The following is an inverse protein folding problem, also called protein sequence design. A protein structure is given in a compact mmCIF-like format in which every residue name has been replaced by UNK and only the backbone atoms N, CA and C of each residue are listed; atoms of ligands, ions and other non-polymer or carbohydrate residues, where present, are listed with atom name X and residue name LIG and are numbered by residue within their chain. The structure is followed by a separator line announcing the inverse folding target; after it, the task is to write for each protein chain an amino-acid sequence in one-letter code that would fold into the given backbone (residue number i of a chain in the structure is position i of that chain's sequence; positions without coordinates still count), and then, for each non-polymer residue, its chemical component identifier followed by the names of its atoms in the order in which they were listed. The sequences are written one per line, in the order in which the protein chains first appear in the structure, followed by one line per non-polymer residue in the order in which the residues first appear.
data_IF_497140321644
#
_entry.id   IF_497140321644
#
_cell.length_a   1.000
_cell.length_b   1.000
_cell.length_c   1.000
_cell.angle_alpha   90.00
_cell.angle_beta   90.00
_cell.angle_gamma   90.00
#
_symmetry.space_group_name_H-M   'P 1'
#
loop_
_entity.id
_entity.type
_entity.pdbx_description
1 polymer ?
#
# COMPACT_ATOMS: atom_id res chain seq x y z
N UNK A 1 0.61 -3.05 -28.98
CA UNK A 1 -0.28 -3.41 -27.84
C UNK A 1 1.07 -3.72 -26.93
N UNK A 2 1.32 -2.27 -25.99
CA UNK A 2 2.63 -2.00 -25.55
C UNK A 2 2.16 -3.17 -24.16
N UNK A 3 3.54 -4.06 -23.74
CA UNK A 3 3.59 -5.11 -22.69
C UNK A 3 4.64 -4.97 -21.79
N UNK A 4 4.14 -5.32 -20.44
CA UNK A 4 5.16 -5.57 -19.38
C UNK A 4 6.34 -5.92 -20.41
N UNK A 5 7.59 -5.64 -19.37
CA UNK A 5 9.00 -6.18 -19.23
C UNK A 5 8.56 -7.86 -19.68
N UNK A 6 9.73 -8.61 -20.42
CA UNK A 6 9.02 -10.05 -20.28
C UNK A 6 9.98 -10.51 -19.01
N UNK A 7 9.02 -11.34 -18.66
CA UNK A 7 9.79 -12.58 -17.28
C UNK A 7 11.60 -13.08 -17.37
N UNK A 8 12.12 -13.32 -17.13
CA UNK A 8 12.79 -13.38 -17.02
C UNK A 8 13.44 -14.99 -15.84
N UNK A 9 14.33 -15.77 -16.66
CA UNK A 9 14.39 -17.37 -15.39
C UNK A 9 14.73 -16.63 -14.14
N UNK A 10 15.65 -15.61 -13.89
CA UNK A 10 16.13 -15.23 -12.71
C UNK A 10 14.84 -14.31 -11.57
N UNK A 11 13.78 -14.17 -12.28
CA UNK A 11 12.77 -13.60 -11.43
C UNK A 11 12.14 -15.05 -10.78
N UNK A 12 12.12 -15.91 -11.78
CA UNK A 12 11.45 -17.62 -10.73
C UNK A 12 12.13 -17.89 -9.60
N UNK A 13 13.44 -17.53 -9.37
CA UNK A 13 14.53 -17.91 -8.08
C UNK A 13 13.29 -17.10 -6.66
N UNK A 14 12.90 -16.08 -6.99
CA UNK A 14 12.66 -15.24 -5.72
C UNK A 14 10.70 -15.32 -6.00
N UNK A 15 10.17 -15.52 -7.23
CA UNK A 15 8.46 -16.00 -7.11
C UNK A 15 7.84 -16.57 -8.06
N UNK A 16 6.86 -16.91 -8.54
CA UNK A 16 5.93 -17.36 -9.73
C UNK A 16 5.32 -16.67 -10.04
N UNK A 17 4.92 -16.60 -11.39
CA UNK A 17 4.22 -15.68 -12.07
C UNK A 17 2.47 -16.50 -11.72
N UNK A 18 1.50 -15.46 -11.90
CA UNK A 18 0.46 -15.87 -11.43
C UNK A 18 -0.69 -14.97 -12.51
N UNK A 19 -1.66 -16.03 -13.33
CA UNK A 19 -2.61 -15.64 -13.64
C UNK A 19 -3.51 -14.49 -13.35
N UNK A 20 -3.33 -13.32 -13.55
CA UNK A 20 -4.08 -12.04 -12.80
C UNK A 20 -5.41 -12.26 -13.60
N UNK A 21 -5.91 -13.08 -14.66
CA UNK A 21 -7.00 -13.04 -14.70
C UNK A 21 -8.61 -13.90 -14.22
N UNK A 22 -7.78 -13.99 -13.48
CA UNK A 22 -8.26 -15.06 -12.11
C UNK A 22 -8.67 -14.04 -10.96
N UNK A 23 -8.43 -12.73 -11.21
CA UNK A 23 -9.08 -11.85 -10.27
C UNK A 23 -9.56 -10.35 -11.14
N UNK A 24 -10.87 -10.20 -10.26
CA UNK A 24 -11.69 -8.89 -11.04
C UNK A 24 -10.65 -7.87 -10.31
N UNK A 25 -9.97 -7.23 -11.18
CA UNK A 25 -9.29 -6.00 -11.26
C UNK A 25 -10.07 -5.25 -11.69
N UNK A 26 -11.30 -4.75 -12.17
CA UNK A 26 -12.12 -3.88 -12.75
C UNK A 26 -11.22 -3.09 -13.72
N UNK A 27 -10.62 -4.00 -15.01
CA UNK A 27 -9.86 -3.69 -16.02
C UNK A 27 -8.77 -2.96 -15.42
N UNK A 28 -8.73 -2.40 -14.60
CA UNK A 28 -6.96 -1.80 -14.22
C UNK A 28 -6.09 -3.14 -14.24
N UNK A 29 -4.48 -2.88 -14.45
CA UNK A 29 -3.75 -3.84 -14.71
C UNK A 29 -3.23 -4.99 -15.70
N UNK A 30 -4.26 -4.99 -16.62
CA UNK A 30 -4.44 -5.28 -18.20
C UNK A 30 -3.42 -6.15 -18.72
N UNK A 31 -2.46 -4.78 -18.97
CA UNK A 31 -1.23 -5.28 -19.57
C UNK A 31 0.08 -5.82 -18.82
N UNK A 32 -0.31 -6.04 -17.45
CA UNK A 32 0.65 -6.59 -16.51
C UNK A 32 1.07 -7.98 -16.02
N UNK A 33 1.96 -8.20 -15.89
CA UNK A 33 2.27 -9.84 -15.09
C UNK A 33 2.08 -9.98 -13.60
N UNK A 34 0.96 -10.79 -12.72
CA UNK A 34 1.22 -10.56 -11.24
C UNK A 34 2.56 -11.76 -10.94
N UNK A 35 2.87 -11.50 -10.34
CA UNK A 35 3.56 -12.28 -9.28
C UNK A 35 3.11 -12.43 -7.55
N UNK A 36 3.90 -13.49 -7.68
CA UNK A 36 3.80 -13.97 -5.83
C UNK A 36 5.13 -14.63 -5.72
N UNK A 37 5.74 -14.03 -3.85
CA UNK A 37 6.91 -14.26 -3.52
C UNK A 37 6.28 -15.70 -3.49
N UNK A 38 7.76 -16.56 -3.41
CA UNK A 38 7.84 -18.07 -2.87
C UNK A 38 7.75 -18.24 -1.55
N UNK A 39 7.92 -17.27 -0.57
CA UNK A 39 8.36 -17.24 0.85
C UNK A 39 7.02 -16.21 1.56
N UNK A 40 6.15 -16.62 0.87
CA UNK A 40 5.16 -15.20 1.53
C UNK A 40 4.60 -16.06 2.78
N UNK A 41 5.09 -16.92 3.38
CA UNK A 41 4.80 -17.34 4.98
C UNK A 41 5.52 -16.45 5.34
N UNK A 42 6.61 -16.36 5.05
CA UNK A 42 7.93 -15.04 5.97
C UNK A 42 7.14 -13.81 6.04
N UNK A 43 6.57 -13.38 5.36
CA UNK A 43 6.13 -12.01 4.97
C UNK A 43 5.04 -11.99 6.54
N UNK A 44 4.20 -12.91 6.18
CA UNK A 44 3.37 -13.24 6.98
C UNK A 44 3.59 -13.14 8.46
N UNK A 45 4.98 -13.88 8.69
CA UNK A 45 5.56 -13.88 10.18
C UNK A 45 6.04 -12.48 10.42
N UNK A 46 6.36 -11.97 9.26
CA UNK A 46 7.00 -10.42 9.62
C UNK A 46 5.63 -9.45 9.75
N UNK A 47 4.92 -9.29 9.34
CA UNK A 47 3.55 -8.83 9.48
C UNK A 47 3.04 -9.30 11.08
N UNK A 48 2.64 -10.46 11.45
CA UNK A 48 2.25 -10.84 12.76
C UNK A 48 3.38 -10.25 13.76
N UNK A 49 4.67 -10.47 13.36
CA UNK A 49 5.66 -9.95 14.82
C UNK A 49 5.32 -8.51 14.56
N UNK A 50 4.92 -7.51 13.79
CA UNK A 50 4.87 -6.18 13.89
C UNK A 50 3.75 -5.77 14.81
N UNK A 51 2.81 -6.46 14.66
CA UNK A 51 1.60 -6.47 15.38
C UNK A 51 1.94 -6.75 17.04
N UNK A 52 2.64 -7.96 17.39
CA UNK A 52 2.87 -8.36 18.47
C UNK A 52 3.53 -7.24 19.19
N UNK A 53 4.58 -6.97 18.61
CA UNK A 53 5.05 -5.63 19.53
C UNK A 53 5.00 -4.05 19.11
N UNK A 54 3.69 -4.14 18.83
CA UNK A 54 2.92 -2.56 18.52
C UNK A 54 2.02 -3.44 20.01
N UNK A 55 1.33 -4.32 20.05
CA UNK A 55 0.64 -4.27 21.53
C UNK A 55 1.68 -4.21 22.42
N UNK A 56 2.38 -5.04 22.54
CA UNK A 56 3.39 -5.16 23.82
C UNK A 56 3.59 -3.29 24.11
N UNK A 57 4.36 -2.52 22.79
CA UNK A 57 4.96 -1.45 23.05
C UNK A 57 4.08 0.14 23.41
N UNK A 58 2.95 -0.14 22.45
CA UNK A 58 2.48 1.04 22.54
C UNK A 58 1.04 0.75 22.75
N UNK A 59 0.54 -0.41 22.42
CA UNK A 59 -0.91 -0.94 22.65
C UNK A 59 -1.99 -1.35 22.34
N UNK A 60 -3.40 -2.09 22.17
CA UNK A 60 -3.62 -2.72 21.82
C UNK A 60 -4.85 -2.03 20.37
N UNK A 61 -4.04 -2.94 19.00
CA UNK A 61 -4.51 -2.60 18.51
C UNK A 61 -6.10 -2.92 17.84
N UNK A 62 -6.78 -2.16 17.15
CA UNK A 62 -8.16 -1.71 16.93
C UNK A 62 -8.15 -3.55 15.99
N UNK A 63 -9.38 -3.95 16.54
CA UNK A 63 -9.71 -5.10 15.60
C UNK A 63 -10.07 -4.72 14.35
N UNK A 64 -10.49 -3.78 14.10
CA UNK A 64 -10.92 -3.01 12.38
C UNK A 64 -9.70 -2.60 11.63
N UNK A 65 -8.46 -2.51 12.36
CA UNK A 65 -7.36 -1.83 11.44
C UNK A 65 -6.29 -3.06 11.08
N UNK A 66 -5.98 -3.49 9.54
CA UNK A 66 -5.37 -4.06 9.18
C UNK A 66 -3.95 -3.95 8.68
N UNK A 67 -3.12 -4.22 8.25
CA UNK A 67 -1.64 -3.37 7.26
C UNK A 67 -2.17 -4.38 6.04
N UNK A 68 -1.05 -5.00 5.50
CA UNK A 68 -0.76 -6.06 4.64
C UNK A 68 -0.97 -7.39 4.62
N UNK A 69 -1.41 -7.92 5.94
CA UNK A 69 -1.92 -9.25 5.36
C UNK A 69 -3.14 -9.28 4.49
N UNK A 70 -3.61 -10.53 3.81
CA UNK A 70 -4.49 -10.85 2.74
C UNK A 70 -4.33 -12.59 2.57
N UNK A 71 -4.70 -13.03 3.44
CA UNK A 71 -4.69 -14.62 3.75
C UNK A 71 -5.26 -15.01 2.17
N UNK A 72 -6.58 -14.05 1.36
CA UNK A 72 -7.05 -14.89 0.26
C UNK A 72 -6.25 -14.56 -1.05
N UNK A 73 -5.93 -13.35 -1.62
CA UNK A 73 -5.00 -12.67 -2.55
C UNK A 73 -3.50 -12.80 -2.11
N UNK A 74 -3.02 -12.83 -1.35
CA UNK A 74 -1.70 -12.89 -0.97
C UNK A 74 -1.52 -11.75 -0.40
N UNK A 75 -0.01 -11.66 1.06
CA UNK A 75 0.08 -10.51 1.87
C UNK A 75 0.67 -9.27 0.73
N UNK A 76 0.80 -8.50 1.30
CA UNK A 76 0.93 -7.28 0.25
C UNK A 76 2.25 -7.26 -0.07
N UNK A 77 3.60 -7.71 0.99
CA UNK A 77 4.96 -7.51 0.38
C UNK A 77 5.10 -8.77 -0.36
N UNK A 78 4.91 -9.86 -0.29
CA UNK A 78 4.74 -10.98 -1.14
C UNK A 78 4.44 -10.73 -2.50
N UNK A 79 3.02 -9.86 -2.57
CA UNK A 79 2.42 -9.33 -4.02
C UNK A 79 3.13 -8.43 -5.03
N UNK A 80 3.34 -7.20 -3.89
CA UNK A 80 4.04 -6.09 -4.60
C UNK A 80 5.51 -5.80 -4.41
N UNK A 81 6.18 -6.67 -3.88
CA UNK A 81 7.42 -7.04 -3.41
C UNK A 81 8.14 -8.56 -4.57
N UNK A 82 7.64 -9.31 -5.25
CA UNK A 82 7.95 -10.24 -5.09
C UNK A 82 9.24 -10.53 -5.04
N UNK A 83 10.16 -9.53 -6.24
CA UNK A 83 11.62 -9.36 -6.37
C UNK A 83 12.79 -9.23 -4.96
N UNK A 84 12.09 -9.51 -4.15
CA UNK A 84 12.82 -8.68 -2.97
C UNK A 84 13.97 -10.37 -2.16
N UNK A 85 15.28 -10.18 -1.62
CA UNK A 85 15.76 -11.52 -1.97
C UNK A 85 15.20 -12.20 -0.05
N UNK A 86 14.79 -13.39 -0.48
CA UNK A 86 14.46 -14.20 0.65
C UNK A 86 14.45 -14.20 2.01
N UNK A 87 15.87 -14.33 2.33
CA UNK A 87 16.56 -13.69 3.36
C UNK A 87 16.53 -11.79 3.84
N UNK A 88 15.49 -11.00 3.33
CA UNK A 88 14.76 -9.65 3.48
C UNK A 88 13.74 -9.63 4.09
N UNK A 89 12.97 -10.87 3.31
CA UNK A 89 11.35 -10.72 3.14
C UNK A 89 10.76 -9.99 4.93
N UNK A 90 11.16 -10.76 5.96
CA UNK A 90 10.62 -11.04 6.92
C UNK A 90 10.89 -9.25 7.67
N UNK A 91 11.53 -9.03 7.44
CA UNK A 91 11.91 -7.26 7.90
C UNK A 91 11.28 -6.24 7.05
N UNK A 92 11.11 -6.71 5.65
CA UNK A 92 10.54 -5.59 4.88
C UNK A 92 9.10 -5.90 5.01
N UNK A 93 8.41 -6.98 5.18
CA UNK A 93 6.99 -7.02 5.53
C UNK A 93 6.80 -6.46 6.78
N UNK A 94 7.35 -7.08 8.17
CA UNK A 94 7.33 -5.99 9.70
C UNK A 94 7.78 -4.69 9.33
N UNK A 95 8.28 -4.18 8.40
CA UNK A 95 8.40 -2.84 8.21
C UNK A 95 7.31 -1.69 7.24
N UNK A 96 6.74 -2.68 6.38
CA UNK A 96 5.55 -2.34 5.62
C UNK A 96 4.25 -2.40 6.49
N UNK A 97 4.22 -3.30 7.53
CA UNK A 97 3.14 -3.53 8.54
C UNK A 97 3.13 -2.33 9.54
N UNK A 98 3.90 -1.98 9.92
CA UNK A 98 4.21 -0.79 11.11
C UNK A 98 3.81 0.61 10.21
N UNK A 99 4.59 0.42 9.08
CA UNK A 99 3.82 1.78 8.07
C UNK A 99 2.13 1.63 8.09
N UNK A 100 1.59 0.82 7.56
CA UNK A 100 0.29 0.62 7.57
C UNK A 100 -0.41 1.28 8.98
N UNK A 101 -0.03 0.75 10.44
CA UNK A 101 -0.16 1.10 11.79
C UNK A 101 -0.41 1.88 12.14
N UNK A 102 0.74 3.04 11.42
CA UNK A 102 1.29 4.43 11.78
C UNK A 102 0.50 5.42 11.35
N UNK A 103 0.41 4.78 9.66
CA UNK A 103 -0.92 5.36 8.99
C UNK A 103 -2.68 5.71 9.80
N UNK A 104 -2.33 4.21 10.09
CA UNK A 104 -3.89 4.34 10.70
C UNK A 104 -3.89 5.72 12.02
N UNK A 105 -2.95 5.75 12.63
CA UNK A 105 -2.58 6.49 14.44
C UNK A 105 -2.67 7.84 13.71
N UNK A 106 -2.13 8.68 12.32
CA UNK A 106 -1.76 9.81 11.94
C UNK A 106 -3.28 10.23 11.54
N UNK A 107 -4.04 9.45 10.53
CA UNK A 107 -5.36 9.89 10.42
C UNK A 107 -6.34 9.86 11.69
N UNK A 108 -6.12 9.16 12.23
CA UNK A 108 -7.15 9.09 13.54
C UNK A 108 -6.43 10.46 14.74
N UNK A 109 -5.57 10.89 14.47
CA UNK A 109 -5.01 12.26 14.95
C UNK A 109 -5.89 13.76 14.21
N UNK A 110 -5.81 13.00 13.14
CA UNK A 110 -6.04 14.21 12.05
C UNK A 110 -8.01 14.45 11.85
N UNK A 111 -8.42 13.17 12.44
CA UNK A 111 -9.90 13.60 12.71
C UNK A 111 -10.55 14.12 14.03
N UNK A 112 -9.89 14.19 14.61
CA UNK A 112 -9.93 14.71 16.00
C UNK A 112 -9.60 15.96 16.21
N UNK A 113 -9.46 16.91 15.28
CA UNK A 113 -8.81 18.20 15.03
C UNK A 113 -7.77 18.77 16.19
N UNK A 114 -7.32 19.87 16.56
CA UNK A 114 -6.22 20.15 17.16
C UNK A 114 -7.24 20.86 17.99
N UNK A 115 -7.74 19.97 19.03
CA UNK A 115 -8.12 20.32 20.58
C UNK A 115 -6.99 20.37 21.30
N UNK A 116 -6.10 21.78 20.78
CA UNK A 116 -4.94 22.17 22.08
C UNK A 116 -5.53 22.59 23.44
N UNK A 117 -6.59 22.22 24.03
CA UNK A 117 -7.42 22.32 24.83
C UNK A 117 -8.19 21.52 25.61
N UNK A 118 -8.16 19.74 25.03
CA UNK A 118 -8.88 19.05 25.86
C UNK A 118 -7.66 18.33 26.82
N UNK A 119 -7.92 18.76 28.01
CA UNK A 119 -6.29 18.25 29.58
C UNK A 119 -7.36 16.67 29.81
N UNK A 120 -6.14 16.27 29.45
CA UNK A 120 -6.30 14.77 30.61
C UNK A 120 -7.68 13.72 30.19
N UNK A 121 -7.99 13.45 29.09
CA UNK A 121 -8.46 11.84 28.96
C UNK A 121 -7.85 10.69 28.48
N UNK A 122 -7.35 10.33 30.04
CA UNK A 122 -6.90 9.36 29.97
C UNK A 122 -7.74 8.53 29.99
N UNK A 123 -7.61 7.77 29.49
CA UNK A 123 -7.92 6.46 28.77
C UNK A 123 -7.16 5.32 30.26
N UNK A 124 -7.91 4.83 31.12
CA UNK A 124 -7.82 4.18 31.91
C UNK A 124 -7.34 2.44 31.23
N UNK A 125 -6.83 2.37 30.53
CA UNK A 125 -5.98 0.96 29.91
C UNK A 125 -5.00 0.62 30.29
N UNK A 126 -4.85 -0.16 31.52
CA UNK A 126 -3.21 -0.99 31.79
C UNK A 126 -2.38 -0.50 31.12
N UNK A 127 -0.83 -0.21 32.19
CA UNK A 127 0.05 0.03 32.60
C UNK A 127 0.64 -0.38 31.06
N UNK A 128 0.87 0.39 30.13
CA UNK A 128 1.74 0.38 28.89
C UNK A 128 2.60 2.00 29.06
N UNK A 129 3.54 1.95 28.03
CA UNK A 129 4.07 2.95 28.20
C UNK A 129 3.56 4.44 27.37
N UNK A 130 3.91 5.76 27.48
CA UNK A 130 3.61 6.59 26.36
C UNK A 130 3.55 6.21 25.19
N UNK A 131 2.57 5.73 24.35
CA UNK A 131 2.51 4.96 23.40
C UNK A 131 3.21 5.96 21.83
N UNK A 132 3.35 7.15 22.21
CA UNK A 132 4.76 7.82 21.42
C UNK A 132 5.79 7.41 21.70
N UNK A 133 6.35 7.10 22.91
CA UNK A 133 7.66 6.77 23.15
C UNK A 133 7.90 5.19 22.51
N UNK A 134 6.66 4.28 22.76
CA UNK A 134 6.63 3.02 22.08
C UNK A 134 6.98 3.22 20.55
N UNK A 135 6.15 4.15 19.54
CA UNK A 135 6.26 4.50 18.78
C UNK A 135 8.01 4.81 18.32
N UNK A 136 8.45 5.93 18.98
CA UNK A 136 9.97 6.12 18.77
C UNK A 136 10.68 5.06 18.48
N UNK A 137 10.87 3.93 19.95
CA UNK A 137 11.48 2.69 20.19
C UNK A 137 11.06 1.85 19.00
N UNK A 138 9.96 1.70 18.66
CA UNK A 138 9.92 0.73 17.38
C UNK A 138 10.53 1.02 16.19
N UNK A 139 10.43 2.46 15.93
CA UNK A 139 10.69 2.87 14.41
C UNK A 139 12.56 3.11 14.97
N UNK A 140 13.43 3.29 15.88
CA UNK A 140 14.78 2.98 16.15
C UNK A 140 15.03 1.62 15.57
N UNK A 141 14.57 0.40 16.47
CA UNK A 141 14.73 -0.99 16.12
C UNK A 141 14.96 -1.24 14.78
N UNK A 142 13.97 -0.97 14.05
CA UNK A 142 13.44 -0.80 12.91
C UNK A 142 14.91 -0.63 11.76
N UNK A 143 15.41 0.60 12.37
CA UNK A 143 16.33 1.76 11.97
C UNK A 143 17.70 0.70 12.21
N UNK A 144 17.57 0.56 13.40
CA UNK A 144 19.04 -0.51 13.47
C UNK A 144 19.03 -1.83 12.94
N UNK A 145 17.71 -2.67 12.76
CA UNK A 145 18.11 -3.88 12.11
C UNK A 145 18.47 -3.37 10.41
N UNK A 146 17.64 -2.56 10.13
CA UNK A 146 17.83 -2.11 8.51
C UNK A 146 19.33 -1.86 8.59
N UNK A 147 19.97 -1.03 8.85
CA UNK A 147 21.26 -0.62 9.04
C UNK A 147 22.40 -1.97 9.34
N UNK A 148 21.90 -2.59 10.10
CA UNK A 148 22.65 -3.60 10.54
C UNK A 148 23.02 -4.86 9.15
N UNK A 149 21.83 -4.80 8.55
CA UNK A 149 22.07 -5.75 7.23
C UNK A 149 22.88 -4.48 6.15
N UNK A 150 22.26 -3.53 5.48
CA UNK A 150 22.35 -2.43 4.60
C UNK A 150 22.10 -1.20 4.99
N UNK A 151 23.16 -0.70 5.71
CA UNK A 151 23.26 1.06 5.85
C UNK A 151 23.18 1.82 4.78
N UNK A 152 23.30 1.57 3.59
CA UNK A 152 23.40 2.29 2.52
C UNK A 152 21.87 2.47 1.95
N UNK A 153 21.21 1.15 1.72
CA UNK A 153 19.80 1.61 1.32
C UNK A 153 18.98 1.91 2.57
N UNK A 154 19.66 1.56 3.43
CA UNK A 154 18.92 1.94 5.24
C UNK A 154 19.09 3.41 4.87
N UNK A 155 19.61 4.13 4.61
CA UNK A 155 20.12 5.74 4.37
C UNK A 155 18.58 6.20 3.46
N UNK A 156 18.57 5.75 1.98
CA UNK A 156 17.72 5.80 1.33
C UNK A 156 16.38 5.85 1.81
N UNK A 157 15.85 4.67 2.44
CA UNK A 157 14.55 4.61 3.44
C UNK A 157 14.18 5.83 4.62
N UNK A 158 15.75 6.07 5.62
CA UNK A 158 14.96 7.22 6.42
C UNK A 158 14.79 8.28 5.70
N UNK A 159 15.27 8.72 4.78
CA UNK A 159 15.58 10.07 3.71
C UNK A 159 14.02 10.14 3.69
N UNK A 160 13.41 8.95 2.60
CA UNK A 160 11.71 8.81 2.26
C UNK A 160 10.75 9.18 3.26
N UNK A 161 10.79 8.11 4.14
CA UNK A 161 10.34 8.29 5.19
C UNK A 161 9.97 9.53 5.98
N UNK A 162 11.31 9.85 6.48
CA UNK A 162 11.07 11.47 7.09
C UNK A 162 10.30 12.73 6.15
N UNK A 163 10.34 12.30 4.65
CA UNK A 163 10.02 13.77 3.23
C UNK A 163 8.55 12.72 3.83
N UNK A 164 7.71 11.75 4.14
CA UNK A 164 6.37 11.11 3.66
C UNK A 164 5.98 11.76 4.84
N UNK A 165 6.35 11.65 6.25
CA UNK A 165 5.77 12.60 7.20
C UNK A 165 5.78 13.34 7.39
N UNK A 166 6.78 14.20 6.67
CA UNK A 166 6.83 16.11 6.90
C UNK A 166 5.63 16.25 5.58
N UNK A 167 5.92 15.95 4.74
CA UNK A 167 4.19 16.20 3.38
C UNK A 167 3.39 16.15 3.96
N UNK A 168 2.79 14.73 5.00
CA UNK A 168 1.42 14.34 5.39
C UNK A 168 1.15 15.32 6.10
N UNK A 169 2.31 15.53 7.44
CA UNK A 169 1.52 16.96 8.09
C UNK A 169 1.74 18.25 7.67
N UNK A 170 1.95 18.60 6.44
CA UNK A 170 2.47 20.11 6.07
C UNK A 170 1.00 20.25 4.99
N UNK A 171 0.94 19.58 4.72
CA UNK A 171 -0.10 19.71 3.10
C UNK A 171 -1.84 19.31 3.84
N UNK A 172 -1.64 19.27 5.08
CA UNK A 172 -2.78 18.15 5.99
C UNK A 172 -4.04 18.89 5.44
N UNK A 173 -4.43 20.08 4.90
CA UNK A 173 -5.11 20.77 4.78
C UNK A 173 -5.70 21.83 3.94
N UNK A 174 -5.04 21.30 2.67
CA UNK A 174 -4.46 21.88 1.30
C UNK A 174 -5.40 21.25 0.74
N UNK A 175 -6.02 22.41 -0.40
CA UNK A 175 -7.14 22.16 -1.26
C UNK A 175 -6.81 22.17 -2.13
N UNK A 176 -7.11 20.90 -3.50
CA UNK A 176 -6.32 20.62 -4.78
C UNK A 176 -7.65 21.66 -5.53
N UNK A 177 -6.94 22.08 -6.65
CA UNK A 177 -7.52 22.58 -7.74
C UNK A 177 -7.62 21.92 -8.84
N UNK A 178 -6.94 20.65 -8.66
CA UNK A 178 -7.29 19.71 -9.33
C UNK A 178 -6.61 18.09 -9.72
N UNK A 179 -7.29 17.33 -10.46
CA UNK A 179 -6.24 15.63 -10.33
C UNK A 179 -4.99 15.76 -10.89
N UNK A 180 -4.35 16.56 -11.13
CA UNK A 180 -3.00 16.42 -11.39
C UNK A 180 -2.04 17.13 -10.40
N UNK A 181 -2.87 18.21 -9.85
CA UNK A 181 -2.41 18.86 -8.34
C UNK A 181 -2.28 18.18 -7.32
N UNK A 182 -3.77 17.25 -7.16
CA UNK A 182 -3.60 16.03 -5.82
C UNK A 182 -2.77 14.59 -6.52
N UNK A 183 -2.51 14.06 -7.50
CA UNK A 183 -1.65 13.31 -8.04
C UNK A 183 -0.54 13.45 -7.52
N UNK A 184 0.51 15.00 -7.73
CA UNK A 184 1.62 15.41 -7.26
C UNK A 184 1.98 15.05 -5.94
N UNK A 185 0.93 15.97 -5.07
CA UNK A 185 1.07 15.15 -3.43
C UNK A 185 0.83 14.11 -3.05
N UNK A 186 -0.52 13.36 -3.55
CA UNK A 186 -0.59 11.69 -3.48
C UNK A 186 0.45 10.67 -3.48
N UNK A 187 1.27 10.81 -4.51
CA UNK A 187 2.83 9.96 -4.98
C UNK A 187 3.41 10.15 -3.64
N UNK A 188 3.27 10.98 -2.72
CA UNK A 188 4.43 11.22 -1.60
C UNK A 188 3.72 10.14 -0.21
N UNK A 189 2.21 11.01 -0.41
CA UNK A 189 1.48 11.23 1.04
C UNK A 189 1.06 9.21 0.96
N UNK A 190 0.67 9.09 -0.44
CA UNK A 190 0.58 7.27 -0.42
C UNK A 190 2.19 6.15 -0.13
N UNK A 191 2.61 7.02 0.26
CA UNK A 191 3.84 6.27 0.25
C UNK A 191 4.76 5.78 -0.63
N UNK A 192 4.46 6.59 -1.89
CA UNK A 192 4.84 5.23 -3.23
C UNK A 192 6.59 5.09 -3.22
N UNK A 193 7.06 6.33 -3.04
CA UNK A 193 8.57 6.26 -2.55
C UNK A 193 8.88 5.63 -1.37
N UNK A 194 8.47 5.19 -0.27
CA UNK A 194 8.49 4.85 0.75
C UNK A 194 8.60 3.19 0.40
N UNK A 195 7.46 2.98 -0.26
CA UNK A 195 7.44 1.04 -0.70
C UNK A 195 8.49 0.97 -1.78
N UNK A 196 8.95 1.90 -2.55
CA UNK A 196 9.99 1.68 -3.63
C UNK A 196 11.64 1.67 -3.26
N UNK A 197 11.62 2.54 -1.65
CA UNK A 197 12.96 2.11 -1.21
C UNK A 197 12.73 0.98 -0.27
N UNK A 198 11.99 0.37 0.26
CA UNK A 198 11.70 -1.08 0.25
C UNK A 198 12.15 -2.26 -0.45
N UNK A 199 11.68 -1.45 -1.51
CA UNK A 199 12.02 -2.57 -3.30
C UNK A 199 13.46 -2.79 -2.97
N UNK A 200 13.99 -1.52 -3.03
CA UNK A 200 15.17 -1.67 -3.52
C UNK A 200 16.48 -2.01 -2.49
N UNK A 201 15.78 -2.04 -1.18
CA UNK A 201 16.36 -2.18 -0.02
C UNK A 201 16.46 -4.15 0.00
N UNK A 202 15.29 -4.43 -0.25
CA UNK A 202 14.81 -5.72 -0.11
C UNK A 202 15.20 -6.24 -1.11
N UNK A 203 15.86 -6.01 -2.56
CA UNK A 203 16.31 -6.47 -3.49
C UNK A 203 18.01 -6.09 -3.51
N UNK A 204 18.29 -5.57 -2.45
CA UNK A 204 20.14 -5.33 -2.64
C UNK A 204 20.37 -4.50 -3.77
N UNK A 205 19.55 -3.55 -3.87
CA UNK A 205 19.73 -2.74 -5.00
C UNK A 205 20.15 -1.17 -4.84
N UNK A 206 21.02 -0.23 -5.33
CA UNK A 206 21.23 1.18 -5.43
C UNK A 206 20.68 1.64 -6.95
N UNK A 207 20.57 3.04 -6.80
CA UNK A 207 20.42 4.17 -7.72
C UNK A 207 21.51 5.49 -7.32
N UNK A 208 22.30 5.58 -8.23
CA UNK A 208 22.79 6.84 -8.26
C UNK A 208 21.58 7.80 -8.30
N UNK A 209 22.19 9.20 -7.81
CA UNK A 209 21.54 10.68 -8.17
C UNK A 209 21.21 11.05 -9.81
N UNK A 210 22.52 10.41 -10.38
CA UNK A 210 22.00 10.60 -11.52
C UNK A 210 20.88 9.73 -12.52
N UNK A 211 21.09 8.37 -11.95
CA UNK A 211 20.22 7.03 -12.30
C UNK A 211 18.73 7.30 -11.75
N UNK A 212 18.64 8.02 -10.50
CA UNK A 212 17.06 8.64 -9.78
C UNK A 212 16.54 10.01 -10.83
N UNK A 213 17.86 10.70 -11.39
CA UNK A 213 17.24 12.01 -12.48
C UNK A 213 16.66 11.36 -13.50
N UNK A 214 17.33 10.61 -14.00
CA UNK A 214 16.86 9.96 -15.68
C UNK A 214 15.31 9.38 -15.31
N UNK A 215 15.56 8.09 -14.34
CA UNK A 215 14.29 7.29 -13.95
C UNK A 215 12.93 8.15 -13.70
N UNK A 216 13.48 8.93 -12.56
CA UNK A 216 12.20 10.39 -12.08
C UNK A 216 11.06 10.38 -13.37
N UNK A 217 11.33 11.26 -14.27
CA UNK A 217 9.78 11.14 -15.17
C UNK A 217 9.49 9.64 -16.08
N UNK A 218 10.19 8.42 -15.74
CA UNK A 218 9.19 7.05 -16.53
C UNK A 218 8.79 6.72 -15.28
N UNK A 219 9.12 6.89 -13.71
CA UNK A 219 8.25 6.02 -12.96
C UNK A 219 7.06 7.18 -12.46
N UNK A 220 7.18 8.52 -12.64
CA UNK A 220 6.52 9.34 -11.83
C UNK A 220 4.74 8.22 -12.30
N UNK A 221 4.42 7.98 -13.23
CA UNK A 221 3.43 7.59 -13.79
C UNK A 221 2.59 6.08 -12.79
N UNK A 222 3.66 5.82 -12.73
CA UNK A 222 3.74 4.19 -11.86
C UNK A 222 3.24 4.30 -10.39
N UNK A 223 3.87 5.61 -10.05
CA UNK A 223 3.29 6.09 -8.38
C UNK A 223 1.63 6.70 -8.14
N UNK A 224 1.99 7.87 -9.77
CA UNK A 224 0.10 7.99 -9.44
C UNK A 224 -0.85 6.63 -10.18
N UNK A 225 -0.69 5.84 -10.41
CA UNK A 225 -1.56 4.89 -10.67
C UNK A 225 -1.33 4.07 -9.50
N UNK A 226 -0.31 3.76 -8.53
CA UNK A 226 -0.22 2.97 -6.99
C UNK A 226 -1.55 3.92 -6.03
N UNK A 227 -1.35 5.70 -6.70
CA UNK A 227 -2.18 6.04 -5.84
C UNK A 227 -3.36 6.07 -5.83
N UNK A 228 -3.54 6.60 -7.26
CA UNK A 228 -5.76 6.33 -7.33
C UNK A 228 -6.04 5.29 -7.53
N UNK A 229 -5.28 4.18 -7.64
CA UNK A 229 -5.86 2.91 -7.48
C UNK A 229 -5.88 2.71 -5.84
N UNK A 230 -5.02 3.24 -4.90
CA UNK A 230 -5.32 2.90 -3.89
C UNK A 230 -6.67 3.70 -2.98
N UNK A 231 -6.78 4.98 -3.30
CA UNK A 231 -7.64 5.48 -3.14
C UNK A 231 -9.17 4.90 -4.08
N UNK A 232 -9.17 4.63 -5.20
CA UNK A 232 -9.96 4.13 -5.91
C UNK A 232 -11.02 2.71 -4.88
N UNK A 233 -10.30 1.99 -4.46
CA UNK A 233 -10.38 0.79 -3.84
C UNK A 233 -10.56 1.17 -2.32
N UNK A 234 -10.09 1.48 -1.47
CA UNK A 234 -10.03 2.35 -0.05
C UNK A 234 -11.38 3.05 0.05
N UNK A 235 -11.88 3.48 -1.39
CA UNK A 235 -12.80 4.51 -1.07
C UNK A 235 -14.11 4.49 -0.31
N UNK A 236 -14.62 3.34 -0.36
CA UNK A 236 -15.88 3.53 0.57
C UNK A 236 -15.43 2.75 1.94
N UNK A 237 -14.77 2.19 1.97
CA UNK A 237 -14.10 2.20 3.85
C UNK A 237 -13.65 3.36 4.18
N UNK A 238 -12.61 4.06 3.74
CA UNK A 238 -12.63 5.54 4.41
C UNK A 238 -13.97 6.35 4.03
N UNK A 239 -14.57 6.01 3.19
CA UNK A 239 -15.80 7.20 3.28
C UNK A 239 -16.65 7.34 4.43
N UNK A 240 -16.77 5.40 4.51
CA UNK A 240 -17.70 5.05 5.35
C UNK A 240 -17.05 5.57 7.32
N UNK A 241 -15.31 5.34 7.50
CA UNK A 241 -15.17 6.32 8.30
C UNK A 241 -15.29 7.43 8.80
N UNK A 242 -14.88 8.19 7.53
CA UNK A 242 -15.25 9.64 7.40
C UNK A 242 -16.56 10.08 8.33
N UNK A 243 -17.46 9.48 7.40
CA UNK A 243 -19.35 9.35 7.75
C UNK A 243 -19.47 9.50 9.22
N UNK A 244 -19.14 8.26 9.53
CA UNK A 244 -19.11 7.86 11.05
C UNK A 244 -18.52 8.88 11.79
N UNK A 245 -17.15 9.46 11.38
CA UNK A 245 -16.56 10.55 12.57
C UNK A 245 -17.14 11.95 12.42
N UNK A 246 -17.58 12.21 11.60
CA UNK A 246 -18.62 13.39 11.19
C UNK A 246 -19.64 13.23 11.75
N UNK A 247 -20.54 12.48 11.91
CA UNK A 247 -21.81 11.88 12.21
C UNK A 247 -21.56 12.54 14.04
N UNK A 248 -20.41 11.46 14.45
CA UNK A 248 -20.39 11.26 16.20
C UNK A 248 -20.13 13.04 16.48
N UNK A 249 -19.14 13.82 15.62
CA UNK A 249 -18.74 14.60 15.87
C UNK A 249 -19.87 15.53 15.94
N UNK A 250 -21.23 16.02 15.02
CA UNK A 250 -22.50 16.52 14.60
C UNK A 250 -22.97 16.35 16.46
N UNK A 251 -22.99 15.29 16.78
CA UNK A 251 -23.79 15.13 17.98
C UNK A 251 -23.00 15.63 19.23
N UNK A 252 -21.42 16.02 19.71
CA UNK A 252 -20.74 16.58 20.39
C UNK A 252 -21.09 18.23 20.45
N UNK A 253 -20.66 18.53 19.63
CA UNK A 253 -20.40 20.53 19.02
C UNK A 253 -21.01 20.93 18.02
N UNK A 254 -21.01 22.13 18.24
CA UNK A 254 -21.87 23.14 17.42
C UNK A 254 -21.26 22.87 15.80
N UNK A 255 -21.32 22.93 15.07
CA UNK A 255 -21.26 23.16 13.31
C UNK A 255 -19.83 24.09 13.04
N UNK A 256 -19.21 23.47 12.33
CA UNK A 256 -17.77 23.78 11.82
C UNK A 256 -18.57 23.46 10.42
N UNK A 257 -18.92 25.02 9.63
CA UNK A 257 -18.49 24.81 8.36
C UNK A 257 -17.57 24.35 7.32
N UNK A 258 -16.36 24.22 8.17
CA UNK A 258 -14.91 24.00 7.92
C UNK A 258 -14.69 22.22 7.88
N UNK A 259 -15.36 21.40 8.36
CA UNK A 259 -15.41 20.04 8.72
C UNK A 259 -15.00 19.23 7.40
N UNK A 260 -15.55 19.83 6.43
CA UNK A 260 -15.72 18.55 5.49
C UNK A 260 -14.77 18.36 4.07
N UNK A 261 -13.26 18.03 4.71
CA UNK A 261 -12.41 17.95 3.69
C UNK A 261 -11.68 16.57 4.21
N UNK A 262 -12.15 15.57 2.84
CA UNK A 262 -11.51 14.09 2.71
C UNK A 262 -10.89 13.95 1.85
N UNK A 263 -9.64 13.74 1.98
CA UNK A 263 -8.44 13.67 1.24
C UNK A 263 -8.27 12.36 0.57
N UNK A 264 -9.06 12.45 -0.59
CA UNK A 264 -9.20 11.22 -1.99
C UNK A 264 -9.89 11.80 -3.00
N UNK A 265 -9.19 11.23 -3.81
CA UNK A 265 -9.57 11.32 -5.46
C UNK A 265 -10.85 10.99 -6.06
N UNK A 266 -11.55 10.15 -5.55
CA UNK A 266 -12.80 9.87 -5.69
C UNK A 266 -13.29 11.09 -5.17
N UNK A 267 -13.46 11.42 -4.16
CA UNK A 267 -14.10 12.39 -3.16
C UNK A 267 -13.88 13.74 -3.98
N UNK A 268 -12.78 14.18 -4.24
CA UNK A 268 -12.42 15.32 -5.16
C UNK A 268 -13.29 15.18 -6.48
N UNK A 269 -12.83 14.12 -7.03
CA UNK A 269 -13.39 14.28 -8.22
C UNK A 269 -15.22 14.28 -8.36
N UNK A 270 -15.88 13.81 -6.72
CA UNK A 270 -17.29 14.23 -7.16
C UNK A 270 -16.88 15.67 -6.63
N UNK A 271 -16.64 16.46 -5.94
CA UNK A 271 -16.61 17.82 -5.86
C UNK A 271 -16.27 18.87 -6.96
N UNK A 272 -15.45 18.00 -7.96
CA UNK A 272 -15.09 18.85 -9.37
C UNK A 272 -15.37 19.08 -10.40
N UNK A 273 -16.60 17.62 -10.50
CA UNK A 273 -17.27 16.98 -11.54
C UNK A 273 -18.73 17.66 -11.29
N UNK A 274 -19.25 17.32 -10.17
CA UNK A 274 -20.52 17.48 -9.68
C UNK A 274 -21.31 15.94 -10.03
N UNK A 275 -20.68 14.62 -9.46
CA UNK A 275 -20.83 13.45 -10.26
C UNK A 275 -21.25 12.58 -8.90
N UNK A 276 -21.77 11.53 -9.01
CA UNK A 276 -21.79 10.19 -7.93
C UNK A 276 -20.41 9.77 -7.64
N UNK A 277 -20.92 8.78 -6.66
CA UNK A 277 -19.72 7.79 -6.41
C UNK A 277 -19.12 6.91 -7.40
N UNK A 278 -20.52 6.51 -8.45
CA UNK A 278 -20.12 5.74 -9.40
C UNK A 278 -19.51 6.51 -10.27
N UNK A 279 -20.03 7.67 -11.24
CA UNK A 279 -19.14 8.48 -12.32
C UNK A 279 -18.09 8.85 -11.73
N UNK A 280 -17.45 8.96 -10.44
CA UNK A 280 -16.43 9.66 -9.53
C UNK A 280 -15.11 8.47 -9.84
N UNK A 281 -15.44 7.18 -8.91
CA UNK A 281 -14.96 5.82 -9.60
C UNK A 281 -14.75 5.73 -10.91
N UNK A 282 -15.83 5.69 -11.60
CA UNK A 282 -15.46 5.01 -13.24
C UNK A 282 -14.40 6.68 -13.82
N UNK A 283 -14.76 7.80 -13.33
CA UNK A 283 -13.00 8.98 -13.96
C UNK A 283 -11.83 8.55 -12.94
N UNK A 284 -11.62 7.96 -12.19
CA UNK A 284 -10.61 7.54 -11.11
C UNK A 284 -10.15 6.58 -12.06
N UNK A 285 -10.76 5.46 -11.98
CA UNK A 285 -10.82 4.11 -12.97
C UNK A 285 -9.79 3.93 -14.17
N UNK A 286 -10.53 5.56 -14.88
CA UNK A 286 -9.56 5.53 -16.35
C UNK A 286 -8.71 6.45 -16.06
N UNK A 287 -8.61 7.44 -15.74
CA UNK A 287 -7.49 8.13 -15.19
C UNK A 287 -6.41 6.93 -14.75
N UNK A 288 -6.11 6.38 -13.58
CA UNK A 288 -5.26 5.04 -13.18
C UNK A 288 -5.10 4.17 -14.69
N UNK A 289 -5.98 3.90 -14.95
CA UNK A 289 -5.62 3.40 -16.34
C UNK A 289 -4.52 3.85 -17.49
N UNK A 290 -5.02 5.20 -17.68
CA UNK A 290 -4.00 6.04 -18.64
C UNK A 290 -2.09 5.77 -18.04
N UNK A 291 -2.35 6.03 -16.43
CA UNK A 291 -1.45 6.38 -15.96
C UNK A 291 -0.16 5.07 -16.23
N UNK A 292 -1.33 3.60 -15.96
CA UNK A 292 -0.76 2.73 -15.82
C UNK A 292 -0.05 2.66 -17.56
N UNK A 293 -0.79 2.73 -18.47
CA UNK A 293 -0.49 2.87 -20.25
C UNK A 293 0.76 3.59 -20.02
N UNK A 294 0.48 4.73 -19.78
CA UNK A 294 1.77 5.75 -19.69
C UNK A 294 2.79 5.37 -18.77
N UNK A 295 3.01 4.59 -17.62
CA UNK A 295 4.53 3.75 -16.79
C UNK A 295 5.09 2.74 -18.13
N UNK A 296 3.81 1.97 -19.02
CA UNK A 296 4.55 0.92 -19.91
C UNK A 296 4.94 1.71 -21.09
N UNK A 297 4.71 2.82 -21.60
CA UNK A 297 4.88 3.69 -22.82
C UNK A 297 6.35 4.07 -22.55
N UNK A 298 6.48 4.44 -21.15
CA UNK A 298 7.72 5.25 -21.09
C UNK A 298 9.03 4.33 -20.60
N UNK A 299 8.83 3.28 -20.21
CA UNK A 299 10.02 1.87 -19.71
C UNK A 299 10.19 1.42 -21.38
N UNK A 300 9.19 1.25 -22.14
CA UNK A 300 9.41 0.98 -23.38
C UNK A 300 10.60 2.00 -24.16
N UNK A 301 10.42 3.12 -24.21
CA UNK A 301 10.94 3.94 -24.71
C UNK A 301 12.55 3.93 -24.30
N UNK A 302 12.38 4.17 -22.58
CA UNK A 302 14.12 4.13 -21.91
C UNK A 302 14.75 2.72 -22.10
N UNK A 303 14.10 1.97 -22.13
CA UNK A 303 14.46 0.42 -22.65
C UNK A 303 15.05 0.32 -24.40
N UNK A 304 14.62 1.09 -24.90
CA UNK A 304 14.76 1.27 -26.56
C UNK A 304 16.54 2.20 -26.11
N UNK A 305 16.42 2.84 -25.79
CA UNK A 305 17.70 3.88 -25.46
C UNK A 305 18.84 2.61 -24.68
N UNK A 306 18.53 1.81 -24.00
CA UNK A 306 19.73 1.36 -22.90
C UNK A 306 20.79 0.21 -24.11
N UNK A 307 21.74 0.10 -23.53
CA UNK A 307 22.91 -0.74 -24.13
C UNK A 307 22.62 -2.18 -23.50
N UNK A 308 23.64 -3.15 -23.26
CA UNK A 308 24.05 -4.38 -23.09
C UNK A 308 24.78 -4.40 -21.60
N UNK A 309 25.19 -3.21 -21.17
CA UNK A 309 26.04 -2.91 -19.50
C UNK A 309 25.61 -3.62 -18.36
N UNK A 310 26.11 -3.76 -17.70
CA UNK A 310 25.40 -4.02 -16.61
C UNK A 310 25.10 -3.12 -15.82
N UNK A 311 24.79 -1.86 -15.97
CA UNK A 311 23.87 -1.25 -15.49
C UNK A 311 23.27 -0.94 -15.97
N UNK A 312 22.62 -0.99 -17.23
CA UNK A 312 21.13 -1.27 -18.48
C UNK A 312 20.69 -2.32 -17.44
N UNK A 313 21.48 -3.69 -17.33
CA UNK A 313 21.00 -4.75 -16.80
C UNK A 313 20.07 -4.17 -15.01
N UNK A 314 20.89 -3.85 -14.39
CA UNK A 314 20.05 -3.20 -13.37
C UNK A 314 18.85 -2.80 -13.30
N UNK A 315 18.97 -1.55 -14.04
CA UNK A 315 17.79 -0.67 -14.50
C UNK A 315 16.85 -1.09 -15.23
N UNK A 316 16.93 -2.52 -15.90
CA UNK A 316 15.73 -3.25 -16.56
C UNK A 316 15.06 -3.93 -15.31
N UNK A 317 16.03 -4.55 -14.76
CA UNK A 317 15.60 -5.03 -13.16
C UNK A 317 14.68 -4.22 -12.49
N UNK A 318 15.20 -2.90 -12.19
CA UNK A 318 14.03 -2.29 -11.46
C UNK A 318 13.28 -1.62 -12.13
N UNK A 319 12.79 -1.52 -13.41
CA UNK A 319 11.83 -1.30 -13.79
C UNK A 319 10.43 -2.54 -13.59
N UNK A 320 11.47 -3.74 -13.83
CA UNK A 320 9.84 -4.85 -14.12
C UNK A 320 10.05 -5.07 -12.39
N UNK A 321 10.63 -4.64 -11.73
CA UNK A 321 10.18 -4.64 -10.37
C UNK A 321 9.44 -3.58 -10.01
N UNK A 322 9.30 -2.35 -10.65
CA UNK A 322 8.22 -2.06 -10.28
C UNK A 322 7.05 -1.88 -11.12
N UNK A 323 7.11 -2.10 -12.27
CA UNK A 323 5.92 -2.86 -12.54
C UNK A 323 5.43 -3.56 -12.16
N UNK A 324 5.75 -4.71 -11.10
CA UNK A 324 5.12 -6.14 -10.68
C UNK A 324 4.39 -4.75 -9.23
N UNK A 325 5.00 -3.74 -9.10
CA UNK A 325 4.20 -3.39 -7.79
C UNK A 325 2.71 -2.65 -8.78
N UNK A 326 2.15 -2.60 -9.45
CA UNK A 326 0.95 -2.31 -9.67
C UNK A 326 -0.11 -3.55 -10.06
N UNK A 327 0.22 -4.77 -10.08
CA UNK A 327 -0.69 -5.71 -10.02
C UNK A 327 -0.62 -5.99 -9.00
N UNK A 328 0.15 -6.48 -8.11
CA UNK A 328 0.47 -6.79 -6.72
C UNK A 328 -0.36 -5.54 -6.15
N UNK A 329 -0.27 -4.76 -6.18
CA UNK A 329 -1.32 -3.61 -5.28
C UNK A 329 -3.01 -3.88 -5.58
N UNK A 330 -2.79 -3.98 -7.13
CA UNK A 330 -4.55 -3.58 -7.49
C UNK A 330 -4.94 -5.43 -6.81
N UNK A 331 -4.72 -6.29 -6.90
CA UNK A 331 -4.86 -7.64 -6.50
C UNK A 331 -4.86 -7.73 -4.80
N UNK A 332 -3.60 -7.35 -4.07
CA UNK A 332 -3.98 -7.10 -2.99
C UNK A 332 -5.29 -6.26 -2.10
N UNK A 333 -5.66 -5.10 -2.74
CA UNK A 333 -6.44 -4.13 -2.57
C UNK A 333 -7.96 -5.02 -2.92
N UNK A 334 -8.48 -5.18 -3.76
CA UNK A 334 -9.63 -6.34 -4.30
C UNK A 334 -10.27 -6.81 -3.40
N UNK A 335 -9.88 -7.36 -2.29
CA UNK A 335 -10.07 -8.07 -0.96
C UNK A 335 -9.58 -8.57 0.14
N UNK A 336 -8.55 -7.08 0.36
CA UNK A 336 -7.70 -7.29 1.39
C UNK A 336 -8.87 -6.50 2.85
N UNK A 337 -8.49 -7.17 3.97
CA UNK A 337 -9.19 -7.21 5.50
C UNK A 337 -9.40 -5.58 5.61
N UNK A 338 -8.20 -5.06 4.68
CA UNK A 338 -8.16 -3.71 5.55
C UNK A 338 -9.47 -2.24 5.09
N UNK A 339 -9.53 -2.36 3.50
CA UNK A 339 -10.52 -2.19 2.63
C UNK A 339 -12.04 -2.72 3.03
N UNK A 340 -11.98 -3.79 3.14
CA UNK A 340 -13.12 -5.17 2.74
C UNK A 340 -13.24 -5.52 4.30
N UNK A 341 -14.25 -4.89 5.15
CA UNK A 341 -14.56 -5.50 6.65
C UNK A 341 -14.95 -6.97 6.28
N UNK A 342 -15.78 -7.55 5.10
CA UNK A 342 -16.29 -8.76 4.90
C UNK A 342 -15.57 -10.00 4.90
N UNK A 343 -13.54 -9.81 4.97
CA UNK A 343 -12.66 -10.56 4.62
C UNK A 343 -11.76 -10.28 6.12
N UNK A 344 -12.73 -9.86 7.25
CA UNK A 344 -11.69 -9.06 8.07
C UNK A 344 -11.71 -10.71 9.38
N UNK A 345 -10.57 -10.75 9.79
CA UNK A 345 -10.40 -11.95 10.89
C UNK A 345 -9.57 -11.57 11.91
N UNK A 346 -9.39 -12.05 13.04
CA UNK A 346 -8.28 -11.94 14.23
C UNK A 346 -7.04 -12.03 13.65
N UNK A 347 -6.22 -10.39 13.10
CA UNK A 347 -5.01 -10.57 12.76
C UNK A 347 -3.95 -10.55 13.74
N UNK A 348 -4.51 -10.73 15.07
CA UNK A 348 -3.68 -10.81 16.77
C UNK A 348 -3.36 -12.29 16.67
N UNK A 349 -4.11 -13.36 16.09
CA UNK A 349 -4.31 -14.40 16.27
C UNK A 349 -3.04 -15.43 15.53
N UNK A 350 -2.45 -14.66 14.64
CA UNK A 350 -1.22 -15.60 13.87
C UNK A 350 -1.80 -16.86 12.74
N UNK A 351 -2.88 -16.73 12.17
CA UNK A 351 -3.75 -17.58 11.51
C UNK A 351 -3.55 -17.35 10.00
N UNK A 352 -2.51 -16.48 9.34
CA UNK A 352 -2.76 -15.94 8.28
C UNK A 352 -1.99 -16.87 7.29
N UNK A 353 -1.35 -18.03 8.13
CA UNK A 353 -0.58 -19.36 7.01
C UNK A 353 -2.08 -20.36 6.78
N UNK A 354 -2.71 -20.59 7.77
CA UNK A 354 -3.63 -21.53 8.18
C UNK A 354 -5.16 -20.80 7.07
N UNK A 355 -4.93 -19.87 7.31
CA UNK A 355 -6.68 -19.02 6.34
C UNK A 355 -5.92 -19.23 4.79
N UNK A 356 -4.26 -19.00 4.51
CA UNK A 356 -3.85 -19.11 3.05
C UNK A 356 -4.46 -20.60 2.69
N UNK A 357 -3.79 -21.13 3.56
CA UNK A 357 -4.00 -22.40 2.90
C UNK A 357 -5.29 -23.41 2.68
N UNK A 358 -6.55 -22.89 3.43
CA UNK A 358 -8.07 -22.97 3.77
C UNK A 358 -8.25 -22.43 2.27
N UNK A 359 -7.98 -21.12 1.91
CA UNK A 359 -8.41 -20.72 0.32
C UNK A 359 -8.23 -20.97 -0.68
N UNK A 360 -6.91 -21.47 -0.21
CA UNK A 360 -5.91 -21.98 -1.69
C UNK A 360 -6.81 -23.54 -2.08
N UNK A 361 -6.64 -24.55 -0.51
CA UNK A 361 -7.75 -25.78 -1.10
C UNK A 361 -9.24 -25.29 -1.52
N UNK A 362 -9.91 -24.43 -1.00
CA UNK A 362 -11.58 -24.30 -1.52
C UNK A 362 -10.88 -23.65 -3.05
N UNK A 363 -10.18 -22.64 -3.82
CA UNK A 363 -10.07 -22.42 -4.81
C UNK A 363 -9.27 -23.75 -6.11
N UNK A 364 -8.98 -24.99 -5.61
CA UNK A 364 -8.81 -26.08 -5.74
C UNK A 364 -10.26 -27.11 -6.05
N UNK A 365 -10.76 -26.99 -5.34
CA UNK A 365 -12.01 -27.62 -4.99
C UNK A 365 -12.95 -27.34 -6.01
N UNK A 366 -13.69 -27.92 -6.99
CA UNK A 366 -14.34 -27.51 -7.89
C UNK A 366 -15.27 -26.98 -7.27
N UNK A 367 -16.45 -26.40 -7.22
CA UNK A 367 -17.12 -25.74 -6.28
C UNK A 367 -18.82 -26.44 -7.16
N UNK A 368 -19.06 -27.60 -6.00
CA UNK A 368 -20.22 -28.25 -5.80
C UNK A 368 -21.05 -27.80 -5.88
N UNK A 369 -21.22 -26.31 -5.28
CA UNK A 369 -22.38 -25.29 -4.22
C UNK A 369 -23.11 -24.53 -5.31
N UNK A 370 -22.65 -24.98 -6.71
CA UNK A 370 -23.57 -23.48 -7.67
C UNK A 370 -24.39 -24.71 -8.46
N UNK A 371 -25.02 -26.04 -8.47
CA UNK A 371 -25.58 -26.80 -9.95
C UNK A 371 -26.96 -27.06 -8.57
N UNK A 372 -27.83 -26.40 -7.66
CA UNK A 372 -28.99 -26.65 -7.65
C UNK A 372 -29.84 -24.74 -7.37
N UNK A 373 -29.96 -24.44 -8.37
CA UNK A 373 -31.19 -23.53 -7.99
C UNK A 373 -31.37 -22.48 -9.70
N UNK A 374 -31.30 -23.43 -11.29
CA UNK A 374 -31.88 -23.23 -12.01
C UNK A 374 -32.68 -24.01 -12.62
N UNK A 375 -34.05 -24.67 -12.36
CA UNK A 375 -35.24 -25.78 -12.80
C UNK A 375 -36.00 -25.68 -11.62
N UNK A 376 -37.22 -24.78 -11.50
CA UNK A 376 -38.35 -24.99 -11.44
C UNK A 376 -39.21 -23.83 -11.64
#
# INVERSE_FOLDING_TARGET
MIKQLPVTSSDDSTSYAIDITQYDTHGLCSNYTLRRHNHESISNVGTHQAHEDWQQRIGRINPSQFGGANPRNGNFTALVLPLIKPERVQLTAYVLEYAFLYDNVVELQRGRGKDKNNGDCKRKDIHLGDPRLGMKKMQADILDQLNAINSVGTRRVERVWKEMVATTMREQDKCFGSLKEYVDFRIVDAGALFVEAMMLWGMDMELTPDEDERLAPIVKPCYAALGLANDYFSFDWEYAEFKYQTAAYITSCSLREDADTFTNSVWLMMRWTNTDIVGAKDIIRGATAEYEAEFLTRCDGFLQGLGQGEVDEKLKIYLRALQYQVPGNMVWSVNCPRYHPAFRYDANAGLEDMLTEKYREDAVQPSSAYRATKEV
#
